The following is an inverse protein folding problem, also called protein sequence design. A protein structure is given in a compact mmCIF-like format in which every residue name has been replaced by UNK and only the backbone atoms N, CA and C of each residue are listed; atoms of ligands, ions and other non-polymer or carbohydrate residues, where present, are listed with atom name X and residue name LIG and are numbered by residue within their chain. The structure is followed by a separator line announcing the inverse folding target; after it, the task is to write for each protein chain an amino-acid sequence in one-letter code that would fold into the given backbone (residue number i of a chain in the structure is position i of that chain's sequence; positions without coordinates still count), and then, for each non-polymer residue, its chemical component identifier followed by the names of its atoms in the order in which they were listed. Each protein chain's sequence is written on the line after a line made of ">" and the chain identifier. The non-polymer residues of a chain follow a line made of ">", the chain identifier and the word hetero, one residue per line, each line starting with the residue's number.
data_IF_163935823816
#
_entry.id   IF_163935823816
#
_cell.length_a   1.000
_cell.length_b   1.000
_cell.length_c   1.000
_cell.angle_alpha   90.00
_cell.angle_beta   90.00
_cell.angle_gamma   90.00
#
_symmetry.space_group_name_H-M   'P 1'
#
loop_
_entity.id
_entity.type
_entity.pdbx_description
1 polymer ?
#
# COMPACT_ATOMS: atom_id res chain seq x y z
N UNK A 1 7.56 -6.50 -24.19
CA UNK A 1 6.44 -6.84 -23.25
C UNK A 1 7.05 -7.31 -22.22
N UNK A 2 6.55 -7.49 -21.36
CA UNK A 2 6.95 -8.04 -20.10
C UNK A 2 6.50 -9.49 -20.35
N UNK A 3 6.96 -10.42 -19.79
CA UNK A 3 6.54 -11.67 -20.08
C UNK A 3 6.46 -12.71 -18.68
N UNK A 4 7.02 -12.01 -17.85
CA UNK A 4 7.00 -12.06 -16.00
C UNK A 4 7.42 -11.15 -15.44
N UNK A 5 6.79 -11.33 -14.10
CA UNK A 5 7.26 -10.26 -13.07
C UNK A 5 7.45 -10.87 -11.69
N UNK A 6 8.11 -10.16 -10.98
CA UNK A 6 8.40 -10.74 -9.56
C UNK A 6 8.50 -9.88 -8.52
N UNK A 7 7.76 -9.44 -8.00
CA UNK A 7 7.90 -8.48 -6.38
C UNK A 7 8.55 -9.43 -5.53
N UNK A 8 9.42 -8.57 -4.88
CA UNK A 8 9.94 -8.50 -3.77
C UNK A 8 10.35 -7.71 -2.59
N UNK A 9 10.79 -7.97 -1.35
CA UNK A 9 11.32 -7.08 -0.36
C UNK A 9 12.31 -7.13 0.04
N UNK A 10 13.08 -6.29 -0.34
CA UNK A 10 14.44 -6.12 -0.23
C UNK A 10 15.40 -4.94 0.47
N UNK A 11 16.64 -5.57 1.33
CA UNK A 11 17.23 -4.22 1.90
C UNK A 11 18.16 -3.84 1.83
N UNK A 12 17.93 -2.73 0.97
CA UNK A 12 18.16 -1.93 0.13
C UNK A 12 18.83 -0.59 1.33
N UNK A 13 20.05 -0.09 1.33
CA UNK A 13 20.99 0.64 2.16
C UNK A 13 19.73 1.33 3.89
N UNK A 14 19.51 -0.61 3.89
CA UNK A 14 19.33 -0.44 5.53
C UNK A 14 17.79 -0.74 6.08
N UNK A 15 17.71 0.25 4.87
CA UNK A 15 15.51 -0.11 4.34
C UNK A 15 15.15 -1.51 4.08
N UNK A 16 14.13 -2.10 4.50
CA UNK A 16 13.38 -2.86 3.28
C UNK A 16 12.32 -1.92 2.38
N UNK A 17 12.84 -2.05 1.15
CA UNK A 17 12.18 -1.83 -0.09
C UNK A 17 11.61 -2.91 -1.19
N UNK A 18 10.23 -2.62 -1.31
CA UNK A 18 10.18 -3.08 -2.61
C UNK A 18 10.51 -3.05 -3.84
N UNK A 19 10.76 -3.84 -4.62
CA UNK A 19 11.66 -4.14 -6.07
C UNK A 19 10.61 -4.88 -7.05
N UNK A 20 10.22 -4.05 -7.83
CA UNK A 20 9.76 -5.29 -8.88
C UNK A 20 10.67 -5.23 -10.04
N UNK A 21 11.03 -6.55 -10.19
CA UNK A 21 11.70 -7.16 -11.75
C UNK A 21 10.38 -7.57 -12.85
N UNK A 22 10.77 -7.29 -13.48
CA UNK A 22 10.30 -7.30 -15.25
C UNK A 22 11.00 -8.04 -16.04
N UNK A 23 10.28 -9.10 -16.26
CA UNK A 23 11.28 -10.33 -17.60
C UNK A 23 10.55 -9.96 -18.47
N UNK A 24 11.61 -9.72 -19.71
CA UNK A 24 10.65 -9.92 -21.21
C UNK A 24 12.18 -10.04 -22.25
N UNK A 25 11.41 -9.15 -23.69
CA UNK A 25 12.38 -10.08 -24.45
C UNK A 25 12.59 -8.30 -25.36
N UNK A 26 13.64 -7.41 -26.29
CA UNK A 26 13.36 -6.55 -26.70
C UNK A 26 12.99 -7.21 -28.21
N UNK A 27 12.37 -5.76 -29.17
CA UNK A 27 11.76 -6.30 -30.30
C UNK A 27 13.14 -6.51 -31.24
N UNK A 28 14.38 -6.76 -30.94
CA UNK A 28 15.54 -8.04 -31.68
C UNK A 28 15.80 -9.38 -31.20
N UNK A 29 14.79 -9.77 -29.90
CA UNK A 29 14.50 -11.13 -29.34
C UNK A 29 15.55 -10.85 -28.32
N UNK A 30 16.37 -9.91 -27.66
CA UNK A 30 17.34 -10.23 -26.67
C UNK A 30 16.35 -10.07 -25.43
N UNK A 31 16.57 -10.85 -24.26
CA UNK A 31 16.50 -11.25 -22.90
C UNK A 31 16.83 -9.55 -22.29
N UNK A 32 15.80 -9.25 -21.64
CA UNK A 32 15.94 -8.05 -21.07
C UNK A 32 15.35 -8.17 -19.20
N UNK A 33 15.74 -7.87 -18.40
CA UNK A 33 15.80 -7.46 -16.87
C UNK A 33 15.50 -6.10 -16.87
N UNK A 34 13.98 -5.40 -16.58
CA UNK A 34 14.14 -4.12 -15.59
C UNK A 34 13.50 -4.18 -14.24
N UNK A 35 14.39 -3.81 -13.40
CA UNK A 35 14.42 -3.57 -12.16
C UNK A 35 13.92 -2.13 -12.06
N UNK A 36 12.52 -2.33 -11.42
CA UNK A 36 12.11 -1.08 -10.81
C UNK A 36 12.10 -1.08 -9.11
N UNK A 37 12.75 -0.29 -8.90
CA UNK A 37 12.96 -0.05 -7.26
C UNK A 37 12.34 1.48 -6.65
N UNK A 38 12.18 1.76 -5.66
CA UNK A 38 11.65 3.24 -4.73
C UNK A 38 10.20 2.98 -5.00
N UNK A 39 9.37 2.11 -5.19
CA UNK A 39 8.03 1.76 -5.35
C UNK A 39 7.63 1.90 -3.94
N UNK A 40 6.91 2.98 -3.48
CA UNK A 40 6.23 2.51 -2.28
C UNK A 40 5.09 2.05 -1.94
N UNK A 41 4.97 1.16 -1.02
CA UNK A 41 3.82 0.14 -1.00
C UNK A 41 2.74 0.91 -0.19
N UNK A 42 1.16 0.59 -0.69
CA UNK A 42 0.26 1.37 -0.15
C UNK A 42 -0.75 0.92 0.09
N UNK A 43 -1.99 1.67 0.98
CA UNK A 43 -3.07 0.95 1.36
C UNK A 43 -3.88 2.28 1.30
N UNK A 44 -5.06 2.08 1.30
CA UNK A 44 -6.21 3.43 1.91
C UNK A 44 -7.05 2.61 2.60
N UNK A 45 -7.38 3.99 3.95
CA UNK A 45 -8.35 3.64 5.08
C UNK A 45 -9.35 4.64 4.91
N UNK A 46 -11.33 3.91 4.66
CA UNK A 46 -11.93 5.30 5.00
C UNK A 46 -12.13 5.94 5.83
N UNK A 47 -12.20 7.40 5.73
CA UNK A 47 -12.83 7.32 7.36
C UNK A 47 -14.18 7.62 8.03
N UNK A 48 -13.94 7.00 9.02
CA UNK A 48 -15.81 7.01 9.11
C UNK A 48 -16.58 8.17 8.51
N UNK A 49 -17.70 7.58 8.95
CA UNK A 49 -18.94 8.44 8.54
C UNK A 49 -18.86 9.46 9.60
N UNK A 50 -19.16 10.60 9.56
CA UNK A 50 -19.15 11.84 11.13
C UNK A 50 -17.79 11.80 11.25
N UNK A 51 -16.76 11.51 11.21
CA UNK A 51 -15.76 11.23 11.87
C UNK A 51 -14.87 12.42 10.54
N UNK A 52 -13.73 13.54 11.34
CA UNK A 52 -13.16 14.00 10.46
C UNK A 52 -11.45 13.28 9.98
N UNK A 53 -10.69 13.65 9.05
CA UNK A 53 -9.43 13.24 8.51
C UNK A 53 -8.71 13.50 9.35
N UNK A 54 -8.74 14.21 9.91
CA UNK A 54 -7.35 14.42 11.20
C UNK A 54 -7.41 13.48 12.75
N UNK A 55 -8.95 13.33 12.93
CA UNK A 55 -9.54 12.43 14.03
C UNK A 55 -9.08 11.15 13.43
N UNK A 56 -9.55 10.76 12.40
CA UNK A 56 -8.96 9.15 11.85
C UNK A 56 -7.28 9.16 11.91
N UNK A 57 -6.91 10.24 11.46
CA UNK A 57 -5.03 10.39 11.15
C UNK A 57 -4.89 9.80 12.78
N UNK A 58 -5.09 10.85 13.80
CA UNK A 58 -4.53 9.99 15.01
C UNK A 58 -4.43 9.16 15.68
N UNK A 59 -6.14 8.38 15.32
CA UNK A 59 -6.54 7.07 15.97
C UNK A 59 -5.35 6.35 15.14
N UNK A 60 -5.10 6.29 13.72
CA UNK A 60 -4.21 5.13 12.77
C UNK A 60 -2.73 5.27 13.66
N UNK A 61 -2.41 7.04 13.58
CA UNK A 61 -1.23 6.87 14.45
C UNK A 61 -1.11 6.29 15.71
N UNK A 62 -1.89 6.24 16.26
CA UNK A 62 -2.01 5.83 17.44
C UNK A 62 -1.51 4.35 17.35
N UNK A 63 -2.13 3.59 16.49
CA UNK A 63 -2.30 2.53 16.75
C UNK A 63 -0.80 1.51 15.77
N UNK A 64 -0.61 2.45 14.84
CA UNK A 64 0.48 2.17 13.63
C UNK A 64 2.00 1.92 14.43
N UNK A 65 2.08 3.09 15.57
CA UNK A 65 3.51 4.11 16.37
C UNK A 65 4.10 2.88 16.56
N UNK A 66 3.19 1.48 17.08
CA UNK A 66 3.84 0.43 18.33
C UNK A 66 4.12 -0.56 17.37
N UNK A 67 3.47 -0.72 15.80
CA UNK A 67 3.30 -1.81 15.11
C UNK A 67 4.22 -2.29 13.84
N UNK A 68 4.49 -0.88 13.09
CA UNK A 68 5.27 -0.42 11.78
C UNK A 68 6.71 0.86 12.54
N UNK A 69 7.82 0.37 12.23
CA UNK A 69 8.77 1.15 11.98
C UNK A 69 8.60 2.54 11.43
N UNK A 70 8.38 2.58 10.48
CA UNK A 70 8.16 4.23 9.65
C UNK A 70 7.08 3.76 8.55
N UNK A 71 5.79 4.79 8.64
CA UNK A 71 5.05 5.03 7.46
C UNK A 71 4.82 6.73 7.31
N UNK A 72 3.73 6.84 6.26
CA UNK A 72 3.72 8.12 5.70
C UNK A 72 2.23 8.04 5.65
N UNK A 73 1.28 9.49 6.51
CA UNK A 73 -0.44 9.23 5.80
C UNK A 73 -0.72 10.39 5.43
N UNK A 74 -1.04 10.22 4.12
CA UNK A 74 -1.52 11.35 3.32
C UNK A 74 -3.14 11.09 2.98
N UNK A 75 -3.92 12.52 3.25
CA UNK A 75 -5.13 12.43 2.83
C UNK A 75 -5.69 13.14 1.50
N UNK A 76 -6.71 11.58 1.25
CA UNK A 76 -7.13 11.93 -0.68
C UNK A 76 -9.05 11.80 -0.41
N UNK A 77 -9.61 12.39 -1.44
CA UNK A 77 -10.55 11.42 -1.43
C UNK A 77 -10.42 11.37 -3.08
N UNK A 78 -11.28 9.99 -2.90
CA UNK A 78 -11.37 9.57 -4.08
C UNK A 78 -13.22 8.37 -4.13
N UNK A 79 -13.59 8.38 -5.46
CA UNK A 79 -14.69 7.22 -5.17
C UNK A 79 -14.16 6.16 -4.42
N UNK A 80 -15.35 5.72 -3.88
CA UNK A 80 -15.52 4.22 -3.53
C UNK A 80 -15.81 3.19 -4.57
N UNK A 81 -14.45 2.23 -4.58
CA UNK A 81 -14.54 1.06 -5.31
C UNK A 81 -15.98 0.12 -5.10
N UNK A 82 -16.84 0.27 -4.24
CA UNK A 82 -17.81 -0.89 -3.69
C UNK A 82 -18.74 -0.06 -3.75
N UNK A 83 -19.59 -0.15 -4.91
CA UNK A 83 -20.99 0.77 -5.02
C UNK A 83 -21.11 1.52 -5.84
N UNK A 84 -22.59 1.95 -6.01
CA UNK A 84 -22.92 3.37 -6.82
C UNK A 84 -22.17 4.88 -5.99
N UNK A 85 -21.48 5.37 -6.18
CA UNK A 85 -20.77 6.43 -5.11
C UNK A 85 -21.23 7.72 -6.00
N UNK A 86 -22.13 8.88 -5.96
CA UNK A 86 -22.08 10.15 -6.59
C UNK A 86 -20.73 11.16 -6.51
N UNK A 87 -21.02 10.80 -5.25
CA UNK A 87 -19.98 12.14 -4.23
C UNK A 87 -18.33 10.73 -3.73
N UNK A 88 -16.96 11.82 -3.52
CA UNK A 88 -15.97 11.05 -3.35
C UNK A 88 -16.16 10.87 -2.00
N UNK A 89 -15.50 9.80 -1.34
CA UNK A 89 -15.18 9.66 0.56
C UNK A 89 -13.91 9.99 0.62
N UNK A 90 -13.55 10.76 1.48
CA UNK A 90 -12.55 10.91 2.51
C UNK A 90 -11.49 9.42 2.82
N UNK A 91 -10.26 9.35 2.16
CA UNK A 91 -9.54 8.06 2.88
C UNK A 91 -8.35 9.01 3.43
N UNK A 92 -8.23 8.00 4.23
CA UNK A 92 -6.33 8.34 4.54
C UNK A 92 -5.23 6.90 3.90
N UNK A 93 -4.18 7.62 2.89
CA UNK A 93 -3.56 6.78 1.99
C UNK A 93 -2.11 6.22 2.99
N UNK A 94 -1.62 5.32 3.50
CA UNK A 94 -1.16 4.92 4.56
C UNK A 94 0.08 4.45 3.60
N UNK A 95 1.48 4.81 3.09
CA UNK A 95 2.92 4.24 2.76
C UNK A 95 3.71 3.56 3.33
N UNK A 96 4.02 2.55 3.48
CA UNK A 96 4.70 1.55 4.24
C UNK A 96 6.38 1.24 3.21
N UNK A 97 7.09 1.07 3.96
CA UNK A 97 8.56 0.31 3.28
C UNK A 97 8.98 -0.55 2.35
N UNK A 98 8.14 -1.39 2.67
CA UNK A 98 7.84 -2.72 2.24
C UNK A 98 6.55 -3.99 2.68
N UNK A 99 6.03 -4.67 1.69
CA UNK A 99 4.87 -5.79 1.99
C UNK A 99 4.75 -6.41 2.92
N UNK A 100 5.55 -6.28 4.05
CA UNK A 100 5.62 -7.32 5.21
C UNK A 100 5.44 -5.94 6.57
N UNK A 101 5.66 -5.05 6.22
CA UNK A 101 5.48 -3.40 6.73
C UNK A 101 3.75 -3.40 6.36
N UNK A 102 3.11 -3.34 5.06
CA UNK A 102 2.09 -3.17 4.99
C UNK A 102 1.17 -3.98 5.28
N UNK A 103 1.28 -5.39 5.24
CA UNK A 103 0.70 -6.58 6.25
C UNK A 103 0.50 -6.53 7.78
N UNK A 104 1.20 -6.23 8.21
CA UNK A 104 1.02 -6.16 9.63
C UNK A 104 0.19 -4.86 9.88
N UNK A 105 0.45 -3.77 9.54
CA UNK A 105 -0.24 -2.55 9.07
C UNK A 105 -1.58 -2.82 9.30
N UNK A 106 -2.05 -3.29 7.88
CA UNK A 106 -3.46 -3.46 7.58
C UNK A 106 -4.04 -4.78 8.66
N UNK A 107 -3.19 -5.40 9.21
CA UNK A 107 -4.00 -6.32 10.25
C UNK A 107 -4.46 -5.70 11.31
N UNK A 108 -3.31 -5.03 12.15
CA UNK A 108 -3.20 -3.68 12.92
C UNK A 108 -4.82 -2.86 12.75
N UNK A 109 -5.27 -2.13 11.89
CA UNK A 109 -5.98 -1.65 11.23
C UNK A 109 -7.63 -2.22 11.12
N UNK A 110 -7.47 -3.76 10.74
CA UNK A 110 -8.50 -4.31 10.72
C UNK A 110 -8.94 -4.47 12.05
N UNK A 111 -7.99 -4.92 12.95
CA UNK A 111 -8.70 -5.74 14.24
C UNK A 111 -8.84 -4.29 15.30
N UNK A 112 -8.77 -3.05 14.89
CA UNK A 112 -9.48 -1.87 15.16
C UNK A 112 -10.80 -1.55 14.57
N UNK A 113 -11.45 -2.14 13.99
CA UNK A 113 -12.62 -2.19 12.62
C UNK A 113 -12.54 -0.70 12.05
N UNK A 114 -11.32 -0.44 11.59
CA UNK A 114 -11.48 0.47 10.50
C UNK A 114 -11.59 -0.50 9.06
N UNK A 115 -12.68 0.42 8.23
CA UNK A 115 -12.51 0.08 6.64
C UNK A 115 -11.14 0.42 5.98
N UNK A 116 -11.22 -0.67 5.39
CA UNK A 116 -9.85 -0.54 4.59
C UNK A 116 -9.97 -0.89 2.84
N UNK A 117 -10.02 -0.27 1.96
CA UNK A 117 -10.05 0.14 0.43
C UNK A 117 -9.50 -0.55 -0.38
N UNK A 118 -8.73 -1.44 0.08
CA UNK A 118 -7.60 -2.38 -0.44
C UNK A 118 -7.82 -3.80 -0.46
N UNK A 119 -7.98 -4.12 -1.88
CA UNK A 119 -8.74 -6.12 -1.86
C UNK A 119 -7.27 -6.66 -1.70
N UNK A 120 -6.10 -6.32 -1.51
CA UNK A 120 -4.74 -7.43 -1.58
C UNK A 120 -4.15 -7.92 -0.54
N UNK A 121 -5.08 -8.19 0.32
CA UNK A 121 -4.53 -8.82 1.82
C UNK A 121 -3.87 -10.16 1.22
N UNK A 122 -4.12 -10.86 0.11
CA UNK A 122 -3.20 -12.02 0.10
C UNK A 122 -2.45 -12.49 -1.19
N UNK A 123 -1.89 -11.79 -2.12
CA UNK A 123 -1.60 -11.59 -3.08
C UNK A 123 0.38 -11.44 -2.99
N UNK A 124 0.80 -11.98 -1.87
CA UNK A 124 1.84 -12.43 -1.86
C UNK A 124 1.95 -13.77 -0.84
N UNK A 125 2.01 -14.87 -2.44
CA UNK A 125 2.65 -16.20 -2.00
C UNK A 125 3.92 -16.20 -2.97
#
# INVERSE_FOLDING_TARGET
>A
MAIENKGSTERINETYRYVLRLYGHLINGQKVLVTLIDIQVLFDILVPDGGTPDECEENVNKILSGIVKSFKIKHIKAFSFWGYHIEKKSYLRIYTNGTGERKKAIQAIQENNFEIASDDLYLFH
#
